data_IF_269456384847
#
_entry.id   IF_269456384847
#
_cell.length_a   1.000
_cell.length_b   1.000
_cell.length_c   1.000
_cell.angle_alpha   90.00
_cell.angle_beta   90.00
_cell.angle_gamma   90.00
#
_symmetry.space_group_name_H-M   'P 1'
#
loop_
_entity.id
_entity.type
_entity.pdbx_description
1 polymer ?
#
# COMPACT_ATOMS: atom_id res chain seq x y z
N UNK A 1 3.16 -14.13 -20.89
CA UNK A 1 4.76 -14.89 -20.39
C UNK A 1 5.32 -14.14 -19.52
N UNK A 2 4.53 -13.23 -18.72
CA UNK A 2 5.08 -12.24 -17.31
C UNK A 2 4.71 -13.09 -15.67
N UNK A 3 4.28 -14.05 -15.56
CA UNK A 3 3.14 -14.36 -14.44
C UNK A 3 3.89 -14.92 -13.48
N UNK A 4 5.47 -16.22 -13.61
CA UNK A 4 5.61 -17.16 -12.76
C UNK A 4 7.30 -16.63 -12.38
N UNK A 5 7.75 -14.97 -13.14
CA UNK A 5 8.83 -14.53 -12.59
C UNK A 5 8.47 -13.58 -11.40
N UNK A 6 7.29 -12.70 -11.44
CA UNK A 6 6.87 -11.80 -10.50
C UNK A 6 6.20 -13.03 -9.13
N UNK A 7 6.11 -13.67 -9.40
CA UNK A 7 6.10 -14.49 -7.85
C UNK A 7 6.99 -14.57 -7.41
N UNK A 8 8.10 -15.08 -8.08
CA UNK A 8 9.57 -15.68 -7.39
C UNK A 8 10.21 -14.53 -7.07
N UNK A 9 10.35 -13.23 -7.25
CA UNK A 9 10.97 -12.06 -7.23
C UNK A 9 10.39 -11.12 -5.72
N UNK A 10 9.25 -11.06 -5.58
CA UNK A 10 8.25 -10.30 -4.67
C UNK A 10 8.60 -8.97 -5.13
N UNK A 11 9.02 -8.57 -6.29
CA UNK A 11 8.67 -7.13 -7.08
C UNK A 11 7.72 -6.49 -7.41
N UNK A 12 7.41 -5.24 -7.26
CA UNK A 12 6.55 -4.70 -7.94
C UNK A 12 6.93 -4.44 -9.58
N UNK A 13 5.84 -4.49 -10.59
CA UNK A 13 6.40 -4.15 -11.99
C UNK A 13 6.54 -2.44 -12.00
N UNK A 14 7.18 -2.17 -12.84
CA UNK A 14 7.51 -0.19 -12.97
C UNK A 14 6.38 0.67 -13.23
N UNK A 15 5.18 -0.40 -13.86
CA UNK A 15 3.99 0.10 -14.16
C UNK A 15 3.18 0.53 -13.19
N UNK A 16 3.66 -0.34 -12.18
CA UNK A 16 2.57 -0.35 -10.50
C UNK A 16 2.71 1.31 -10.26
N UNK A 17 3.91 1.85 -9.86
CA UNK A 17 4.75 3.06 -9.36
C UNK A 17 4.85 3.80 -10.19
N UNK A 18 4.69 3.83 -11.67
CA UNK A 18 5.26 4.75 -12.39
C UNK A 18 4.49 6.61 -12.14
N UNK A 19 5.14 7.63 -12.22
CA UNK A 19 5.16 8.47 -12.04
C UNK A 19 5.13 8.71 -10.19
N UNK A 20 5.99 8.00 -9.67
CA UNK A 20 5.84 7.74 -8.19
C UNK A 20 7.27 8.30 -7.81
N UNK A 21 7.42 9.72 -7.41
CA UNK A 21 9.22 10.17 -7.00
C UNK A 21 9.54 9.52 -5.43
N UNK A 22 9.28 8.65 -5.05
CA UNK A 22 9.28 7.40 -3.83
C UNK A 22 10.61 8.03 -3.27
N UNK A 23 11.74 8.40 -4.17
CA UNK A 23 13.15 8.77 -3.47
C UNK A 23 12.87 10.08 -2.86
N UNK A 24 12.31 11.28 -3.22
CA UNK A 24 12.12 12.75 -2.74
C UNK A 24 11.49 12.50 -1.20
N UNK A 25 10.73 13.32 -1.03
CA UNK A 25 10.25 13.36 0.89
C UNK A 25 8.84 12.95 0.42
N UNK A 26 8.51 11.98 1.49
CA UNK A 26 7.79 11.42 1.69
C UNK A 26 6.78 11.74 2.47
N UNK A 27 5.31 11.35 2.32
CA UNK A 27 3.91 12.09 3.30
C UNK A 27 4.52 10.86 4.73
N UNK A 28 4.62 10.19 4.49
CA UNK A 28 5.38 9.13 5.51
C UNK A 28 6.56 7.78 5.32
N UNK A 29 7.08 7.79 6.32
CA UNK A 29 7.91 6.54 5.94
C UNK A 29 8.34 6.08 7.10
N UNK A 30 8.95 5.07 7.38
CA UNK A 30 8.83 3.95 8.73
C UNK A 30 9.32 2.36 8.18
N UNK A 31 9.94 2.16 8.98
CA UNK A 31 10.07 0.39 9.14
C UNK A 31 8.91 -0.50 9.81
N UNK A 32 8.46 -1.22 8.90
CA UNK A 32 7.42 -2.06 9.29
C UNK A 32 7.42 -3.56 9.00
N UNK A 33 7.41 -4.62 10.28
CA UNK A 33 6.98 -5.90 10.06
C UNK A 33 6.47 -6.13 9.28
N UNK A 34 5.82 -6.96 7.77
CA UNK A 34 4.70 -7.01 7.19
C UNK A 34 4.91 -8.80 7.65
N UNK A 35 3.41 -8.84 7.39
CA UNK A 35 2.67 -10.51 7.21
C UNK A 35 2.78 -11.16 5.64
N UNK A 36 4.15 -12.25 5.59
CA UNK A 36 3.97 -12.30 3.71
C UNK A 36 2.32 -13.04 3.54
N UNK A 37 2.20 -12.69 1.80
CA UNK A 37 0.66 -13.12 1.18
C UNK A 37 0.26 -14.54 1.14
N UNK A 38 1.39 -15.26 0.84
CA UNK A 38 1.39 -16.68 0.73
C UNK A 38 1.51 -17.90 1.71
N UNK A 39 3.43 -17.33 2.04
CA UNK A 39 3.81 -17.68 3.32
C UNK A 39 3.39 -16.88 4.42
N UNK A 40 2.56 -16.76 5.55
CA UNK A 40 3.07 -16.23 6.46
C UNK A 40 3.88 -15.79 7.31
N UNK A 41 4.82 -15.83 6.76
CA UNK A 41 6.39 -15.36 7.22
C UNK A 41 6.36 -13.79 7.71
N UNK A 42 6.90 -13.12 8.78
CA UNK A 42 7.31 -11.83 8.98
C UNK A 42 8.55 -11.24 8.56
N UNK A 43 8.27 -10.40 7.77
CA UNK A 43 9.50 -9.45 6.82
C UNK A 43 9.85 -8.34 7.02
N UNK A 44 10.48 -7.68 8.16
CA UNK A 44 10.73 -6.44 8.00
C UNK A 44 11.28 -5.96 6.61
N UNK A 45 10.21 -4.18 6.51
CA UNK A 45 10.14 -4.13 5.06
C UNK A 45 10.56 -2.11 5.62
N UNK A 46 10.99 -1.21 4.80
CA UNK A 46 10.98 0.24 4.87
C UNK A 46 9.79 0.67 3.77
N UNK A 47 8.64 0.91 4.09
CA UNK A 47 7.49 1.57 4.12
C UNK A 47 7.98 3.30 3.55
N UNK A 48 6.92 3.58 2.47
CA UNK A 48 7.42 5.10 2.17
C UNK A 48 5.38 5.13 1.45
N UNK A 49 5.00 6.03 1.95
CA UNK A 49 3.28 6.76 1.75
C UNK A 49 4.12 7.88 0.56
N UNK A 50 3.66 8.10 -0.65
CA UNK A 50 3.67 9.38 -1.27
C UNK A 50 2.97 9.17 -2.28
N UNK A 51 2.38 10.25 -2.63
CA UNK A 51 1.21 10.36 -3.89
C UNK A 51 0.22 9.52 -4.19
N UNK A 52 -0.37 9.05 -2.73
CA UNK A 52 -1.34 7.93 -2.75
C UNK A 52 -1.06 6.48 -3.41
N UNK A 53 0.62 6.45 -3.31
CA UNK A 53 1.13 4.81 -3.30
C UNK A 53 1.40 4.84 -2.37
N UNK A 54 1.08 3.57 -1.41
CA UNK A 54 1.74 2.81 -0.25
C UNK A 54 3.15 1.99 -0.93
N UNK A 55 4.21 2.31 -0.73
CA UNK A 55 5.46 1.35 -1.19
C UNK A 55 6.05 0.68 -0.28
N UNK A 56 7.03 -0.33 -0.51
CA UNK A 56 7.93 -0.52 0.45
C UNK A 56 9.34 -1.24 -0.26
N UNK A 57 10.46 -1.16 0.38
CA UNK A 57 11.58 -1.96 -0.08
C UNK A 57 12.38 -2.25 1.16
N UNK A 58 13.25 -3.10 0.76
CA UNK A 58 14.39 -4.01 1.69
C UNK A 58 15.11 -3.23 2.94
N UNK A 59 15.56 -1.96 2.43
CA UNK A 59 16.15 -0.95 3.02
C UNK A 59 15.85 0.63 3.00
N UNK A 60 16.13 1.30 4.17
CA UNK A 60 15.69 2.61 3.98
C UNK A 60 16.18 3.33 3.16
N UNK A 61 17.42 3.60 2.85
CA UNK A 61 18.04 4.19 1.41
C UNK A 61 17.76 4.03 0.32
N UNK A 62 16.73 4.86 0.19
CA UNK A 62 15.45 4.75 -1.36
C UNK A 62 16.25 5.68 -2.27
N UNK A 63 16.79 5.05 -3.46
CA UNK A 63 17.00 5.87 -4.21
C UNK A 63 16.45 5.50 -5.86
N UNK A 64 16.38 6.34 -6.98
CA UNK A 64 15.80 6.66 -8.04
C UNK A 64 15.97 5.10 -8.79
N UNK A 65 17.01 4.35 -8.35
CA UNK A 65 16.74 3.18 -9.07
C UNK A 65 16.49 2.07 -8.42
N UNK A 66 15.84 2.28 -6.92
CA UNK A 66 15.40 1.44 -6.23
C UNK A 66 14.25 0.83 -6.57
N UNK A 67 14.15 -0.79 -6.90
CA UNK A 67 13.11 -1.33 -6.53
C UNK A 67 12.46 -1.70 -5.82
N UNK A 68 10.38 -0.93 -5.54
CA UNK A 68 9.67 -1.40 -4.56
C UNK A 68 9.64 -3.01 -4.66
N UNK A 69 9.41 -3.60 -3.21
CA UNK A 69 8.90 -4.94 -2.77
C UNK A 69 7.82 -5.27 -3.14
N UNK A 70 6.54 -4.14 -3.31
CA UNK A 70 5.18 -3.84 -3.77
C UNK A 70 4.44 -2.54 -3.61
N UNK A 71 3.49 -2.36 -4.16
CA UNK A 71 3.27 -1.44 -3.97
C UNK A 71 1.76 -1.51 -3.94
N UNK A 72 0.64 -0.65 -2.98
CA UNK A 72 -0.53 0.07 -3.58
C UNK A 72 -1.05 1.15 -2.89
N UNK A 73 -1.95 1.15 -4.39
CA UNK A 73 -3.06 2.52 -4.52
C UNK A 73 -3.55 2.39 -3.16
N UNK A 74 -3.43 3.73 -2.31
CA UNK A 74 -4.64 3.75 -1.25
C UNK A 74 -5.39 3.94 -1.65
N UNK A 75 -5.95 4.42 -2.78
CA UNK A 75 -7.47 4.47 -3.19
C UNK A 75 -8.13 3.20 -3.32
N UNK A 76 -7.54 1.93 -3.43
CA UNK A 76 -8.12 0.48 -3.31
C UNK A 76 -8.00 0.04 -1.90
N UNK A 77 -7.93 0.53 -0.80
CA UNK A 77 -7.87 0.21 0.41
C UNK A 77 -8.91 0.84 0.75
N UNK A 78 -9.71 -0.15 1.76
CA UNK A 78 -11.19 -0.06 2.62
C UNK A 78 -10.84 0.40 3.90
N UNK A 79 -9.68 0.50 4.78
CA UNK A 79 -9.88 0.44 6.10
C UNK A 79 -8.34 0.14 6.55
N UNK A 80 -8.09 1.27 7.25
CA UNK A 80 -6.79 0.99 8.29
C UNK A 80 -6.62 0.66 9.59
N UNK A 81 -6.47 0.00 10.22
CA UNK A 81 -6.46 -0.31 11.98
C UNK A 81 -6.02 -1.10 12.66
N UNK A 82 -5.80 -0.86 14.05
CA UNK A 82 -5.58 -1.53 15.08
C UNK A 82 -5.98 -3.05 14.83
N UNK A 83 -4.99 -4.28 14.88
CA UNK A 83 -4.87 -5.51 14.76
C UNK A 83 -4.69 -6.48 15.94
N UNK A 84 -3.83 -5.72 16.94
CA UNK A 84 -3.57 -6.35 18.36
C UNK A 84 -4.30 -7.35 18.96
N UNK A 85 -5.76 -7.11 19.09
CA UNK A 85 -6.78 -8.25 19.62
C UNK A 85 -6.90 -9.64 18.39
N UNK A 86 -6.73 -9.29 17.33
CA UNK A 86 -6.40 -10.50 16.32
C UNK A 86 -5.31 -11.03 16.26
N UNK A 87 -4.45 -10.66 16.37
CA UNK A 87 -2.91 -11.17 16.30
C UNK A 87 -2.00 -11.53 17.28
N UNK A 88 -2.93 -10.93 18.55
CA UNK A 88 -1.98 -11.03 19.98
C UNK A 88 -0.56 -10.96 19.85
N UNK A 89 -0.46 -9.64 19.37
CA UNK A 89 0.95 -8.71 19.00
C UNK A 89 0.67 -7.24 19.05
N UNK A 90 1.67 -6.92 20.13
CA UNK A 90 1.60 -5.58 20.19
C UNK A 90 2.46 -4.76 18.95
N UNK A 91 1.53 -3.11 18.77
CA UNK A 91 1.68 -2.25 18.07
C UNK A 91 0.86 -2.71 16.39
N UNK A 92 0.10 -3.69 15.93
CA UNK A 92 -0.08 -4.60 15.02
C UNK A 92 -1.54 -3.82 14.89
N UNK A 93 -0.93 -3.72 13.44
CA UNK A 93 -2.32 -2.97 12.61
C UNK A 93 -2.37 -3.62 11.58
N UNK A 94 -3.85 -3.20 10.70
CA UNK A 94 -4.48 -4.41 9.15
C UNK A 94 -4.47 -3.26 8.37
N UNK A 95 -4.30 -3.44 7.14
CA UNK A 95 -4.73 -2.88 6.03
C UNK A 95 -5.49 -3.59 5.40
N UNK A 96 -6.85 -3.31 4.87
CA UNK A 96 -7.93 -4.17 4.29
C UNK A 96 -8.12 -3.30 2.78
N UNK A 97 -8.32 -4.02 1.71
CA UNK A 97 -8.45 -3.69 0.62
C UNK A 97 -9.32 -4.68 -0.34
N UNK A 98 -10.27 -4.01 -1.13
CA UNK A 98 -11.28 -5.11 -1.88
C UNK A 98 -10.78 -6.46 -1.85
N UNK A 99 -9.77 -7.22 -2.09
CA UNK A 99 -8.93 -8.67 -2.23
C UNK A 99 -8.71 -8.89 -0.86
N UNK A 100 -7.64 -8.29 -0.66
CA UNK A 100 -7.10 -9.32 0.99
C UNK A 100 -6.93 -8.31 2.23
N UNK A 101 -6.59 -8.61 3.05
CA UNK A 101 -6.29 -7.91 4.31
C UNK A 101 -4.81 -8.29 4.40
N UNK A 102 -3.94 -7.29 4.82
CA UNK A 102 -2.33 -7.20 4.77
C UNK A 102 -2.26 -6.62 6.66
N UNK A 103 -1.35 -7.68 6.98
CA UNK A 103 -0.87 -7.31 8.60
C UNK A 103 0.79 -6.74 8.79
N UNK A 104 0.54 -5.72 9.95
CA UNK A 104 1.97 -5.22 10.19
C UNK A 104 2.27 -4.69 11.08
N UNK A 105 3.12 -4.78 11.95
CA UNK A 105 3.88 -4.37 13.26
C UNK A 105 4.72 -3.18 13.44
N UNK A 106 4.25 -2.24 14.03
CA UNK A 106 5.46 -1.15 14.13
C UNK A 106 6.41 -1.67 14.90
N UNK A 107 7.30 -0.48 15.57
CA UNK A 107 8.40 -1.19 16.44
C UNK A 107 8.11 0.07 17.66
N UNK A 108 6.58 0.71 17.56
CA UNK A 108 6.28 1.48 18.57
C UNK A 108 4.91 1.60 19.18
N UNK A 109 4.04 1.91 19.74
CA UNK A 109 2.86 2.79 19.64
C UNK A 109 2.41 3.83 19.09
N UNK A 110 3.11 4.93 19.04
CA UNK A 110 3.43 6.29 18.28
C UNK A 110 3.27 5.71 16.47
N UNK A 111 4.53 4.90 16.20
CA UNK A 111 4.82 4.60 15.05
C UNK A 111 3.66 3.93 14.37
N UNK A 112 2.82 3.15 14.84
CA UNK A 112 1.66 2.52 14.52
C UNK A 112 0.59 3.63 14.22
N UNK A 113 0.39 4.01 15.42
CA UNK A 113 -0.86 5.78 15.06
C UNK A 113 -0.54 6.56 14.15
N UNK A 114 0.74 6.59 13.94
CA UNK A 114 1.42 7.83 13.03
C UNK A 114 0.96 6.91 11.56
N UNK A 115 1.46 5.40 11.54
CA UNK A 115 1.03 5.17 9.84
C UNK A 115 -0.15 4.73 9.74
N UNK A 116 -1.25 4.75 10.92
CA UNK A 116 -2.64 3.90 10.48
C UNK A 116 -3.52 5.75 10.61
N UNK A 117 -2.68 6.96 10.84
CA UNK A 117 -3.24 8.20 10.54
C UNK A 117 -2.65 8.65 9.38
N UNK A 118 -1.99 8.54 8.76
CA UNK A 118 -1.17 9.18 7.81
C UNK A 118 -1.55 8.21 6.12
N UNK A 119 -1.82 6.79 6.80
CA UNK A 119 -2.18 6.06 5.28
C UNK A 119 -4.29 6.41 5.36
N UNK A 120 -4.66 6.27 6.30
CA UNK A 120 -6.26 6.81 6.32
C UNK A 120 -6.37 7.79 5.94
N UNK A 121 -6.16 8.69 5.75
CA UNK A 121 -5.65 10.62 5.55
C UNK A 121 -5.63 10.39 4.00
N UNK A 122 -4.33 10.02 3.51
CA UNK A 122 -4.63 9.40 2.41
C UNK A 122 -5.71 8.61 1.31
N UNK A 123 -6.21 7.22 1.77
CA UNK A 123 -7.35 6.77 1.30
C UNK A 123 -8.78 7.76 1.42
N UNK A 124 -8.53 8.52 2.20
CA UNK A 124 -9.66 10.09 1.64
C UNK A 124 -9.56 11.09 0.71
N UNK A 125 -8.12 11.21 0.77
CA UNK A 125 -7.39 12.35 -0.16
C UNK A 125 -7.89 11.36 -1.66
N UNK A 126 -7.51 10.10 -1.73
CA UNK A 126 -7.25 9.58 -3.51
C UNK A 126 -8.79 9.29 -3.44
N UNK A 127 -9.67 8.32 -2.72
CA UNK A 127 -11.21 7.31 -2.63
C UNK A 127 -11.91 8.63 -3.84
N UNK A 128 -11.78 10.18 -3.45
CA UNK A 128 -12.85 10.83 -4.37
C UNK A 128 -12.29 10.97 -5.95
N UNK A 129 -11.13 10.53 -6.40
CA UNK A 129 -10.87 10.48 -7.63
C UNK A 129 -11.25 9.11 -8.70
N UNK A 130 -11.68 8.52 -8.27
CA UNK A 130 -11.73 7.26 -8.72
C UNK A 130 -13.34 7.26 -9.13
N UNK A 131 -14.70 8.10 -8.56
CA UNK A 131 -15.66 8.11 -8.40
C UNK A 131 -16.14 8.78 -10.32
N UNK A 132 -15.39 9.67 -10.36
CA UNK A 132 -14.86 10.67 -11.33
C UNK A 132 -14.81 9.70 -12.94
N UNK A 133 -13.72 8.90 -12.72
CA UNK A 133 -14.00 7.87 -13.92
C UNK A 133 -14.57 6.86 -14.08
N UNK A 134 -15.69 6.34 -12.93
CA UNK A 134 -16.60 5.42 -13.55
C UNK A 134 -18.19 5.93 -13.85
N UNK A 135 -18.08 7.25 -13.53
CA UNK A 135 -19.55 7.98 -13.88
C UNK A 135 -19.44 8.34 -15.57
N UNK A 136 -18.39 7.95 -16.56
CA UNK A 136 -18.16 8.80 -17.94
C UNK A 136 -18.66 7.22 -18.74
N UNK A 137 -18.49 5.96 -18.05
CA UNK A 137 -18.68 5.26 -18.94
C UNK A 137 -20.10 4.27 -19.02
N UNK A 138 -20.81 4.95 -18.14
CA UNK A 138 -22.35 4.84 -18.35
C UNK A 138 -23.21 5.75 -19.62
N UNK A 139 -22.91 6.57 -19.25
CA UNK A 139 -23.52 7.76 -20.35
C UNK A 139 -23.26 7.37 -21.56
N UNK A 140 -22.20 6.87 -22.15
CA UNK A 140 -21.79 6.35 -23.85
C UNK A 140 -22.65 5.40 -24.40
N UNK A 141 -23.43 4.64 -23.45
CA UNK A 141 -24.84 3.86 -24.19
C UNK A 141 -26.09 3.67 -24.42
N UNK A 142 -26.10 4.56 -24.17
CA UNK A 142 -27.45 5.37 -24.47
C UNK A 142 -28.42 6.06 -25.79
N UNK A 143 -27.17 6.47 -26.67
CA UNK A 143 -27.55 7.30 -27.38
C UNK A 143 -27.51 6.68 -29.37
N UNK A 144 -27.77 5.20 -28.90
CA UNK A 144 -27.39 4.31 -30.39
C UNK A 144 -29.02 3.54 -29.99
N UNK A 145 -30.32 4.25 -30.08
CA UNK A 145 -31.62 3.34 -29.74
C UNK A 145 -32.34 4.49 -31.27
#
# INVERSE_FOLDING_TARGET
>A
MTSLWRAATAQAGPDEYDGVEFWGTPDRAGWLTKQGEYIKTWRRRWFVLKQGKLLWFKESTVTPASTPRGVIPVANCLTVKGAEDVLNRQFAFELSTRRDTMYFIADSEKEKEDLINSIGRSIVQHSRSVTDNEIFDYDSRKSLG
#
